data_IF_564127559532
#
_entry.id   IF_564127559532
#
_cell.length_a   1.000
_cell.length_b   1.000
_cell.length_c   1.000
_cell.angle_alpha   90.00
_cell.angle_beta   90.00
_cell.angle_gamma   90.00
#
_symmetry.space_group_name_H-M   'P 1'
#
loop_
_entity.id
_entity.type
_entity.pdbx_description
1 polymer ?
#
# COMPACT_ATOMS: atom_id res chain seq x y z
N UNK A 1 -8.83 -5.98 17.52
CA UNK A 1 -8.24 -5.95 18.36
C UNK A 1 -6.53 -4.87 18.39
N UNK A 2 -7.40 -3.94 17.38
CA UNK A 2 -6.87 -2.28 17.88
C UNK A 2 -6.88 -0.99 18.61
N UNK A 3 -7.66 -1.78 19.68
CA UNK A 3 -8.26 -0.23 20.73
C UNK A 3 -7.33 -0.60 21.90
N UNK A 4 -6.07 -1.40 21.75
CA UNK A 4 -5.59 -1.17 23.69
C UNK A 4 -4.68 -0.62 23.52
N UNK A 5 -3.85 0.48 22.69
CA UNK A 5 -3.08 1.34 23.14
C UNK A 5 -3.54 3.22 23.16
N UNK A 6 -4.85 2.62 23.25
CA UNK A 6 -5.55 4.37 23.26
C UNK A 6 -5.52 4.81 24.80
N UNK A 7 -4.69 4.01 25.49
CA UNK A 7 -4.68 4.46 27.13
C UNK A 7 -3.74 5.54 26.92
N UNK A 8 -2.96 6.33 28.26
CA UNK A 8 -2.00 7.40 28.45
C UNK A 8 -0.89 6.68 27.95
N UNK A 9 -0.52 5.84 27.92
CA UNK A 9 0.76 5.08 27.63
C UNK A 9 0.80 4.94 26.24
N UNK A 10 -0.30 4.80 25.64
CA UNK A 10 -0.10 4.73 24.04
C UNK A 10 0.39 6.49 23.84
N UNK A 11 -0.43 7.82 24.03
CA UNK A 11 -0.23 8.49 23.47
C UNK A 11 1.09 9.48 24.24
N UNK A 12 2.25 8.62 25.05
CA UNK A 12 3.40 9.02 25.37
C UNK A 12 4.30 8.74 24.47
N UNK A 13 3.80 7.54 23.96
CA UNK A 13 5.40 6.85 22.73
C UNK A 13 5.34 7.72 21.63
N UNK A 14 4.39 8.18 21.17
CA UNK A 14 3.79 9.12 19.95
C UNK A 14 4.67 10.57 20.03
N UNK A 15 5.05 11.04 21.32
CA UNK A 15 5.97 12.02 21.42
C UNK A 15 7.56 11.42 21.31
N UNK A 16 7.99 10.38 21.97
CA UNK A 16 9.36 10.37 21.32
C UNK A 16 10.13 10.27 20.10
N UNK A 17 11.25 10.35 20.20
CA UNK A 17 12.30 10.64 18.59
C UNK A 17 11.65 9.49 18.12
N UNK A 18 11.29 9.72 16.68
CA UNK A 18 10.58 8.90 16.14
C UNK A 18 11.41 7.66 15.85
N UNK A 19 12.97 7.13 15.63
CA UNK A 19 13.80 6.13 16.20
C UNK A 19 13.56 5.59 17.38
N UNK A 20 13.35 5.61 18.17
CA UNK A 20 13.07 5.46 19.61
C UNK A 20 11.17 4.78 19.43
N UNK A 21 10.93 5.49 19.00
CA UNK A 21 8.90 5.43 18.85
C UNK A 21 8.68 4.13 18.31
N UNK A 22 9.34 3.97 16.85
CA UNK A 22 9.68 3.08 15.76
C UNK A 22 10.30 1.66 16.36
N UNK A 23 11.31 1.57 17.48
CA UNK A 23 11.88 0.74 18.11
C UNK A 23 10.84 -0.24 19.24
N UNK A 24 10.16 0.51 19.59
CA UNK A 24 8.82 0.38 20.58
C UNK A 24 8.11 -0.37 20.18
N UNK A 25 7.33 0.13 19.09
CA UNK A 25 6.55 -0.01 18.33
C UNK A 25 6.75 -1.72 17.91
N UNK A 26 7.78 -1.57 17.08
CA UNK A 26 8.04 -2.97 16.46
C UNK A 26 8.42 -3.99 17.20
N UNK A 27 9.29 -3.74 18.70
CA UNK A 27 9.01 -4.45 19.93
C UNK A 27 7.99 -5.65 20.05
N UNK A 28 6.74 -4.12 20.00
CA UNK A 28 5.65 -4.79 20.58
C UNK A 28 4.89 -5.77 19.96
N UNK A 29 4.49 -5.14 18.65
CA UNK A 29 3.73 -5.66 17.65
C UNK A 29 4.77 -7.44 16.83
N UNK A 30 5.96 -6.99 16.61
CA UNK A 30 6.74 -7.90 15.80
C UNK A 30 6.91 -9.35 17.37
N UNK A 31 7.12 -8.69 18.62
CA UNK A 31 7.27 -9.37 19.97
C UNK A 31 9.15 -10.06 20.04
N UNK A 32 9.93 -9.20 19.50
CA UNK A 32 11.50 -9.26 18.91
C UNK A 32 11.95 -8.11 18.92
N UNK A 33 13.67 -8.33 19.61
CA UNK A 33 13.90 -6.71 19.66
C UNK A 33 14.27 -6.06 17.86
N UNK A 34 14.52 -5.14 18.03
CA UNK A 34 14.62 -4.35 16.16
C UNK A 34 15.89 -4.27 15.64
N UNK A 35 16.27 -4.53 14.74
CA UNK A 35 17.59 -4.40 14.52
C UNK A 35 17.75 -3.51 12.92
N UNK A 36 17.27 -2.32 13.27
CA UNK A 36 17.21 -1.23 12.42
C UNK A 36 18.98 -0.57 12.41
N UNK A 37 20.03 -1.04 12.76
CA UNK A 37 21.01 -0.23 12.55
C UNK A 37 21.57 -1.02 11.55
N UNK A 38 21.99 -2.64 12.03
CA UNK A 38 21.92 -3.98 10.65
C UNK A 38 20.92 -4.58 9.97
N UNK A 39 19.97 -4.33 9.79
CA UNK A 39 18.82 -4.71 9.27
C UNK A 39 18.82 -6.19 8.53
N UNK A 40 18.23 -7.08 8.57
CA UNK A 40 18.51 -8.80 8.57
C UNK A 40 17.30 -9.20 8.09
N UNK A 41 16.22 -8.95 8.64
CA UNK A 41 14.57 -9.50 7.98
C UNK A 41 14.16 -7.90 7.53
N UNK A 42 13.33 -8.98 6.64
CA UNK A 42 12.49 -7.73 5.69
C UNK A 42 11.63 -6.12 6.63
N UNK A 43 11.02 -6.79 7.71
CA UNK A 43 10.27 -6.10 8.31
C UNK A 43 11.41 -4.95 9.30
N UNK A 44 12.71 -5.32 9.32
CA UNK A 44 13.84 -4.36 9.71
C UNK A 44 14.40 -3.71 8.54
N UNK A 45 14.15 -3.73 7.32
CA UNK A 45 14.70 -2.90 6.38
C UNK A 45 13.18 -1.82 6.04
N UNK A 46 12.24 -2.10 6.06
CA UNK A 46 11.11 -1.25 6.01
C UNK A 46 11.37 -0.39 7.02
N UNK A 47 11.62 -1.02 8.01
CA UNK A 47 11.78 0.10 9.48
C UNK A 47 13.28 1.04 8.88
N UNK A 48 14.75 0.38 8.87
CA UNK A 48 15.80 0.57 8.47
C UNK A 48 15.17 2.20 6.76
N UNK A 49 14.20 1.90 6.18
CA UNK A 49 13.92 2.48 4.90
C UNK A 49 13.37 3.88 5.43
N UNK A 50 12.04 3.74 6.59
CA UNK A 50 11.67 4.90 6.97
C UNK A 50 12.56 5.77 7.79
N UNK A 51 13.86 5.38 8.45
CA UNK A 51 14.55 5.84 9.63
C UNK A 51 15.47 6.99 8.28
N UNK A 52 15.95 6.13 7.65
CA UNK A 52 17.21 6.43 6.71
C UNK A 52 17.31 7.21 5.52
N UNK A 53 16.15 6.43 4.53
CA UNK A 53 16.33 6.36 3.44
C UNK A 53 15.38 7.57 2.70
N UNK A 54 16.18 8.72 2.06
CA UNK A 54 15.72 9.74 1.70
C UNK A 54 15.58 9.71 0.69
N UNK A 55 15.33 9.04 -0.65
CA UNK A 55 15.71 9.42 -2.18
C UNK A 55 14.77 9.40 -2.64
N UNK A 56 14.67 10.64 -3.53
CA UNK A 56 13.27 11.24 -4.09
C UNK A 56 12.49 10.57 -4.45
N UNK A 57 13.10 9.14 -5.27
CA UNK A 57 11.85 7.68 -5.75
C UNK A 57 10.37 7.66 -4.94
N UNK A 58 11.22 8.13 -3.71
CA UNK A 58 10.01 7.25 -2.40
C UNK A 58 9.41 8.46 -2.56
N UNK A 59 9.01 9.61 -2.82
CA UNK A 59 8.18 10.66 -2.79
C UNK A 59 7.27 10.18 -3.12
N UNK A 60 7.32 10.44 -4.87
CA UNK A 60 6.03 10.44 -6.35
C UNK A 60 5.72 8.61 -5.48
N UNK A 61 6.38 7.52 -4.98
CA UNK A 61 5.73 6.09 -4.70
C UNK A 61 4.76 6.68 -3.21
N UNK A 62 4.59 7.65 -2.95
CA UNK A 62 3.53 7.75 -1.74
C UNK A 62 2.43 9.05 -2.12
N UNK A 63 2.52 9.69 -3.45
CA UNK A 63 1.55 10.13 -4.14
C UNK A 63 0.99 9.45 -5.14
N UNK A 64 -0.98 9.23 -4.91
CA UNK A 64 -1.17 8.65 -5.83
C UNK A 64 -1.70 8.83 -7.35
N UNK A 65 -1.28 10.78 -7.44
CA UNK A 65 -1.55 11.16 -8.80
C UNK A 65 -0.42 10.91 -9.36
N UNK A 66 0.89 10.90 -8.90
CA UNK A 66 2.20 10.91 -9.23
C UNK A 66 2.58 9.44 -9.61
N UNK A 67 1.89 8.13 -8.26
CA UNK A 67 2.20 6.66 -8.90
C UNK A 67 1.23 6.65 -10.08
N UNK A 68 0.36 7.11 -10.46
CA UNK A 68 -0.52 6.60 -11.72
C UNK A 68 0.19 7.47 -12.87
N UNK A 69 0.39 8.67 -12.84
CA UNK A 69 0.99 9.32 -14.01
C UNK A 69 2.35 8.16 -14.36
N UNK A 70 3.24 7.98 -13.92
CA UNK A 70 4.39 6.95 -13.56
C UNK A 70 4.00 5.42 -14.13
N UNK A 71 2.80 5.15 -14.00
CA UNK A 71 2.10 3.34 -14.61
C UNK A 71 1.83 4.05 -15.62
N UNK A 72 1.01 5.16 -16.21
CA UNK A 72 0.44 5.91 -17.20
C UNK A 72 1.73 5.87 -18.57
N UNK A 73 2.71 6.34 -18.22
CA UNK A 73 4.33 6.62 -18.63
C UNK A 73 5.02 5.35 -19.27
N UNK A 74 4.42 4.75 -18.42
CA UNK A 74 5.23 3.08 -18.70
C UNK A 74 5.07 2.51 -20.06
N UNK A 75 3.52 2.95 -20.12
CA UNK A 75 2.88 2.14 -21.59
C UNK A 75 2.54 0.83 -21.94
N UNK A 76 2.35 0.16 -20.64
CA UNK A 76 2.47 -1.67 -20.53
C UNK A 76 1.69 -1.69 -21.73
N UNK A 77 1.72 -2.69 -22.27
CA UNK A 77 0.64 -3.62 -23.03
C UNK A 77 -0.55 -3.74 -22.04
N UNK A 78 -1.70 -3.12 -22.10
CA UNK A 78 -2.89 -3.91 -20.96
C UNK A 78 -2.98 -3.60 -19.29
N UNK A 79 -2.11 -2.76 -19.42
CA UNK A 79 -1.83 -2.05 -18.10
C UNK A 79 -3.02 -1.04 -18.14
N UNK A 80 -4.13 -1.35 -17.30
CA UNK A 80 -4.88 -0.02 -17.33
C UNK A 80 -4.87 0.70 -15.77
N UNK A 81 -4.75 2.28 -15.94
CA UNK A 81 -5.04 2.56 -14.82
C UNK A 81 -6.35 3.48 -14.52
N UNK A 82 -6.63 3.25 -12.89
CA UNK A 82 -8.27 3.96 -13.03
C UNK A 82 -8.41 5.40 -13.65
N UNK A 83 -9.34 5.53 -13.93
CA UNK A 83 -9.49 7.01 -14.32
C UNK A 83 -10.16 7.85 -13.13
N UNK A 84 -9.23 8.39 -13.52
CA UNK A 84 -8.99 9.97 -11.83
C UNK A 84 -10.35 10.80 -12.84
N UNK A 85 -11.48 11.16 -12.29
CA UNK A 85 -12.44 11.89 -12.92
C UNK A 85 -12.50 13.23 -12.01
N UNK A 86 -11.84 13.62 -10.94
CA UNK A 86 -11.58 14.49 -10.33
C UNK A 86 -10.61 14.79 -9.02
N UNK A 87 -10.03 15.37 -9.11
CA UNK A 87 -9.11 15.75 -7.96
C UNK A 87 -8.81 17.47 -7.70
N UNK A 88 -8.84 17.17 -5.79
CA UNK A 88 -8.48 19.24 -5.53
C UNK A 88 -8.78 18.98 -3.83
N UNK A 89 -8.29 20.17 -3.84
CA UNK A 89 -8.75 20.14 -1.74
C UNK A 89 -10.31 20.61 -1.79
N UNK A 90 -11.08 21.21 -2.62
CA UNK A 90 -12.63 21.22 -2.23
C UNK A 90 -13.39 20.60 -2.80
N UNK A 91 -14.07 19.97 -2.08
CA UNK A 91 -14.95 18.97 -2.23
C UNK A 91 -16.13 20.04 -2.67
N UNK A 92 -16.30 21.00 -2.12
CA UNK A 92 -17.77 21.98 -3.00
C UNK A 92 -17.37 21.56 -4.56
N UNK A 93 -16.25 21.70 -5.27
CA UNK A 93 -16.19 21.69 -6.91
C UNK A 93 -16.67 20.69 -7.22
N UNK A 94 -17.46 19.19 -6.65
CA UNK A 94 -18.16 17.86 -7.16
C UNK A 94 -19.15 18.33 -7.72
N UNK A 95 -19.82 19.65 -7.01
CA UNK A 95 -21.11 19.87 -7.29
C UNK A 95 -21.44 20.12 -9.01
N UNK A 96 -20.14 20.81 -9.54
CA UNK A 96 -19.86 20.72 -11.01
C UNK A 96 -19.38 19.56 -11.55
N UNK A 97 -18.75 18.55 -11.38
CA UNK A 97 -18.09 17.31 -11.69
C UNK A 97 -20.12 16.40 -12.19
N UNK A 98 -19.55 15.96 -13.67
CA UNK A 98 -20.49 14.83 -13.89
C UNK A 98 -20.23 13.02 -13.03
N UNK A 99 -20.21 13.23 -12.05
CA UNK A 99 -19.94 11.61 -11.43
C UNK A 99 -20.97 10.70 -12.01
N UNK A 100 -20.02 9.54 -12.25
CA UNK A 100 -20.61 8.11 -12.43
C UNK A 100 -21.81 7.79 -11.73
N UNK A 101 -22.63 6.87 -11.92
CA UNK A 101 -23.29 6.02 -10.56
C UNK A 101 -22.55 5.28 -9.43
N UNK A 102 -21.20 4.75 -9.94
CA UNK A 102 -20.62 4.64 -9.11
C UNK A 102 -19.42 5.11 -8.80
N UNK A 103 -18.44 5.42 -7.87
CA UNK A 103 -17.02 6.14 -7.80
C UNK A 103 -16.85 6.32 -6.32
N UNK A 104 -15.17 6.37 -6.40
CA UNK A 104 -14.45 6.38 -5.16
C UNK A 104 -13.96 7.20 -4.86
N UNK A 105 -13.64 8.01 -3.40
CA UNK A 105 -13.19 9.18 -3.12
C UNK A 105 -11.62 8.82 -2.48
N UNK A 106 -10.79 9.29 -2.17
CA UNK A 106 -9.71 8.85 -1.72
C UNK A 106 -8.49 9.72 -0.93
N UNK A 107 -8.50 9.94 -0.25
CA UNK A 107 -7.27 11.14 -0.01
C UNK A 107 -5.67 10.67 -0.76
N UNK A 108 -4.62 11.87 -1.77
CA UNK A 108 -3.69 11.75 -2.48
C UNK A 108 -2.66 11.03 -1.62
N UNK A 109 -2.84 11.62 -0.51
CA UNK A 109 -1.28 11.83 0.49
C UNK A 109 -1.46 10.85 1.75
N UNK A 110 -2.72 9.71 1.47
CA UNK A 110 -2.62 8.95 2.56
C UNK A 110 -3.18 7.48 2.33
N UNK A 111 -3.06 6.32 3.25
CA UNK A 111 -3.46 4.99 3.14
C UNK A 111 -4.97 4.88 3.98
N UNK A 112 -5.81 3.50 3.18
CA UNK A 112 -6.38 3.27 3.99
C UNK A 112 -8.00 3.60 4.80
N UNK A 113 -7.89 5.07 3.53
CA UNK A 113 -8.71 5.60 3.78
C UNK A 113 -9.55 5.78 2.12
N UNK A 114 -10.78 5.35 2.50
CA UNK A 114 -11.72 5.13 1.16
C UNK A 114 -13.63 5.09 1.52
N UNK A 115 -13.77 6.36 0.35
CA UNK A 115 -15.16 6.29 0.59
C UNK A 115 -16.26 6.23 -0.65
N UNK A 116 -17.00 5.68 -0.59
CA UNK A 116 -17.87 4.71 -1.89
C UNK A 116 -19.00 5.37 -2.05
N UNK A 117 -18.85 6.18 -3.25
CA UNK A 117 -20.31 7.46 -3.61
C UNK A 117 -20.95 6.88 -4.52
N UNK A 118 -22.13 6.80 -4.63
CA UNK A 118 -23.25 6.79 -5.40
C UNK A 118 -23.78 7.67 -5.84
N UNK A 119 -24.18 8.21 -7.25
CA UNK A 119 -24.55 9.08 -8.04
C UNK A 119 -24.24 10.28 -7.71
N UNK A 120 -25.01 11.40 -7.53
CA UNK A 120 -24.15 12.99 -7.05
C UNK A 120 -23.43 12.92 -5.85
N UNK A 121 -22.53 13.79 -5.80
CA UNK A 121 -22.36 14.24 -4.35
C UNK A 121 -22.64 14.41 -2.86
N UNK A 122 -23.45 13.81 -2.11
CA UNK A 122 -23.71 14.53 -0.65
C UNK A 122 -22.30 15.21 -0.08
N UNK A 123 -22.43 17.05 0.09
CA UNK A 123 -21.48 17.55 0.39
C UNK A 123 -21.75 17.22 2.31
N UNK A 124 -22.52 17.28 2.85
CA UNK A 124 -22.32 17.12 4.43
C UNK A 124 -22.07 15.70 4.52
N UNK A 125 -22.34 14.79 3.81
CA UNK A 125 -21.99 13.64 4.14
C UNK A 125 -20.16 13.45 3.43
N UNK A 126 -19.98 13.51 2.75
CA UNK A 126 -18.33 14.00 2.57
C UNK A 126 -17.52 14.99 3.55
N UNK A 127 -18.57 15.77 3.61
CA UNK A 127 -17.71 16.68 4.98
C UNK A 127 -17.43 16.46 6.20
N UNK A 128 -18.33 15.35 6.69
CA UNK A 128 -18.86 14.91 7.52
C UNK A 128 -17.21 13.62 7.60
N UNK A 129 -17.29 12.59 6.48
CA UNK A 129 -16.48 11.37 6.67
C UNK A 129 -14.92 12.16 5.75
N UNK A 130 -14.99 13.56 5.58
CA UNK A 130 -13.31 13.13 5.21
C UNK A 130 -13.02 14.37 5.79
N UNK A 131 -13.58 14.89 7.49
CA UNK A 131 -13.38 15.73 7.82
C UNK A 131 -12.10 16.00 8.59
N UNK A 132 -11.29 14.97 8.66
CA UNK A 132 -9.78 14.58 9.14
C UNK A 132 -8.84 13.89 7.81
N UNK A 133 -9.01 13.71 6.73
CA UNK A 133 -8.56 13.00 5.31
C UNK A 133 -7.46 13.79 4.97
N UNK A 134 -7.80 15.22 5.04
CA UNK A 134 -6.41 16.61 4.16
C UNK A 134 -5.51 16.62 5.41
N UNK A 135 -5.25 16.47 7.27
CA UNK A 135 -4.84 16.34 7.71
C UNK A 135 -3.39 15.93 7.65
N UNK A 136 -2.00 16.87 8.05
CA UNK A 136 -0.88 16.60 8.04
C UNK A 136 -0.50 15.39 8.32
N UNK A 137 0.96 15.26 7.69
CA UNK A 137 1.40 13.73 7.73
C UNK A 137 1.89 13.36 9.31
N UNK A 138 1.83 14.28 10.11
CA UNK A 138 2.53 14.38 11.73
C UNK A 138 1.39 13.77 12.42
N UNK A 139 0.07 13.94 11.91
CA UNK A 139 -0.95 13.03 12.72
C UNK A 139 -0.64 10.99 12.49
N UNK A 140 -0.03 11.23 10.92
CA UNK A 140 0.46 9.70 10.96
C UNK A 140 1.26 8.61 11.95
N UNK A 141 0.50 7.94 12.46
CA UNK A 141 1.07 6.86 13.82
C UNK A 141 2.46 5.99 13.10
N UNK A 142 2.64 5.70 11.34
CA UNK A 142 3.36 5.17 10.87
C UNK A 142 4.60 5.79 10.63
N UNK A 143 4.49 6.86 10.77
CA UNK A 143 5.90 7.70 10.57
C UNK A 143 6.61 7.91 9.19
N UNK A 144 5.92 7.16 8.08
CA UNK A 144 6.35 7.03 7.01
C UNK A 144 6.44 8.09 6.07
N UNK A 145 7.44 8.86 5.99
CA UNK A 145 8.04 10.39 6.13
C UNK A 145 7.68 10.91 4.64
N UNK A 146 7.68 9.79 3.40
CA UNK A 146 7.70 10.31 2.34
C UNK A 146 6.18 10.50 1.41
N UNK A 147 4.88 10.26 2.69
CA UNK A 147 3.97 10.50 2.81
C UNK A 147 3.90 12.27 3.29
N UNK A 148 4.59 12.82 3.64
CA UNK A 148 4.80 14.22 4.14
C UNK A 148 4.63 14.92 2.44
N UNK A 149 5.29 14.27 1.62
CA UNK A 149 6.06 15.11 0.55
C UNK A 149 4.66 15.07 -0.30
N UNK A 150 3.75 14.38 -0.22
CA UNK A 150 2.39 13.99 -1.10
C UNK A 150 1.69 15.18 -0.73
N UNK A 151 0.65 15.69 -2.20
CA UNK A 151 0.51 16.98 -2.20
C UNK A 151 -1.04 16.45 -1.35
N UNK A 152 -1.79 17.13 -0.49
CA UNK A 152 -2.92 17.13 0.49
C UNK A 152 -3.94 17.66 -0.25
N UNK A 153 -4.60 16.05 -1.08
CA UNK A 153 -5.99 16.32 -1.88
C UNK A 153 -6.87 15.16 -1.96
N UNK A 154 -7.68 15.28 -2.54
CA UNK A 154 -8.93 14.84 -2.81
C UNK A 154 -8.64 13.68 -3.73
N UNK A 155 -9.08 12.45 -4.62
CA UNK A 155 -9.21 11.96 -5.91
C UNK A 155 -10.45 11.16 -5.71
N UNK A 156 -11.27 11.45 -6.74
CA UNK A 156 -11.98 10.72 -7.44
C UNK A 156 -11.90 9.94 -8.80
N UNK A 157 -12.47 8.64 -8.46
CA UNK A 157 -12.07 7.76 -9.21
C UNK A 157 -13.15 6.90 -9.64
N UNK A 158 -13.16 6.43 -11.13
CA UNK A 158 -13.57 5.06 -11.29
C UNK A 158 -14.27 3.59 -10.42
N UNK A 159 -15.05 3.46 -10.34
CA UNK A 159 -15.09 2.44 -9.10
C UNK A 159 -14.49 1.21 -10.11
N UNK A 160 -13.83 0.42 -9.66
CA UNK A 160 -13.42 -1.18 -10.05
C UNK A 160 -14.66 -2.40 -10.01
N UNK A 161 -15.10 -2.99 -11.01
CA UNK A 161 -15.80 -3.80 -10.36
C UNK A 161 -16.98 -3.49 -9.99
N UNK A 162 -18.38 -4.94 -9.32
CA UNK A 162 -19.50 -3.97 -9.56
C UNK A 162 -19.78 -3.55 -8.13
N UNK A 163 -20.74 -3.01 -7.16
CA UNK A 163 -20.75 -2.11 -6.43
C UNK A 163 -20.25 -3.31 -4.86
N UNK A 164 -19.86 -3.34 -4.16
CA UNK A 164 -19.94 -4.37 -2.93
C UNK A 164 -19.12 -5.47 -3.36
N UNK A 165 -18.60 -5.27 -4.49
CA UNK A 165 -17.93 -6.75 -4.87
C UNK A 165 -16.94 -6.67 -5.51
N UNK A 166 -15.79 -5.54 -5.31
CA UNK A 166 -14.58 -5.49 -5.53
C UNK A 166 -13.52 -6.34 -6.33
N UNK A 167 -12.52 -6.42 -7.35
CA UNK A 167 -12.15 -7.65 -7.50
C UNK A 167 -10.82 -8.02 -6.77
N UNK A 168 -10.74 -9.16 -6.31
CA UNK A 168 -9.39 -9.24 -5.64
C UNK A 168 -7.87 -8.33 -5.98
N UNK A 169 -7.24 -8.34 -4.69
CA UNK A 169 -6.15 -7.19 -4.80
C UNK A 169 -5.38 -8.14 -4.70
N UNK A 170 -3.95 -8.19 -5.89
CA UNK A 170 -3.07 -8.94 -5.95
C UNK A 170 -1.58 -8.05 -5.87
N UNK A 171 -1.02 -7.82 -4.50
CA UNK A 171 0.24 -7.38 -4.45
C UNK A 171 1.36 -8.00 -4.52
N UNK A 172 2.40 -7.40 -5.32
CA UNK A 172 3.39 -8.32 -5.71
C UNK A 172 4.40 -7.68 -5.09
N UNK A 173 5.03 -8.38 -4.69
CA UNK A 173 6.41 -8.18 -3.99
C UNK A 173 7.61 -8.25 -4.88
N UNK A 174 8.29 -6.93 -5.01
CA UNK A 174 9.90 -6.93 -6.26
C UNK A 174 10.72 -6.61 -5.61
N UNK A 175 11.86 -7.09 -5.92
CA UNK A 175 12.92 -6.73 -5.16
C UNK A 175 14.16 -6.66 -5.84
N UNK A 176 14.44 -5.41 -6.43
CA UNK A 176 15.47 -4.86 -7.59
C UNK A 176 14.94 -5.28 -9.12
N UNK A 177 13.58 -4.96 -9.05
CA UNK A 177 12.79 -5.34 -10.37
C UNK A 177 12.19 -7.07 -10.17
N UNK A 178 13.14 -7.67 -9.78
CA UNK A 178 12.33 -9.18 -9.62
C UNK A 178 10.97 -9.40 -8.95
N UNK A 179 10.20 -9.83 -9.38
CA UNK A 179 8.95 -10.33 -8.27
C UNK A 179 8.99 -11.42 -7.62
N UNK A 180 8.73 -11.65 -6.74
CA UNK A 180 9.12 -12.83 -5.60
C UNK A 180 8.01 -13.34 -4.86
N UNK A 181 6.99 -12.15 -4.35
CA UNK A 181 5.65 -12.93 -3.66
C UNK A 181 4.72 -12.26 -4.08
N UNK A 182 3.57 -12.95 -3.70
CA UNK A 182 2.23 -12.80 -4.36
C UNK A 182 1.32 -12.57 -3.03
N UNK A 183 0.63 -11.43 -2.39
CA UNK A 183 -0.60 -11.64 -1.65
C UNK A 183 -1.77 -11.20 -2.41
N UNK A 184 -2.22 -12.09 -1.98
CA UNK A 184 -3.77 -12.46 -2.70
C UNK A 184 -4.65 -12.00 -1.56
N UNK A 185 -5.53 -10.62 -1.88
CA UNK A 185 -6.46 -10.38 -0.45
C UNK A 185 -7.51 -10.28 -1.25
N UNK A 186 -8.40 -11.08 -0.49
CA UNK A 186 -10.09 -10.33 -0.67
C UNK A 186 -9.97 -10.08 1.04
N UNK A 187 -10.67 -8.58 1.03
CA UNK A 187 -11.26 -7.49 1.36
C UNK A 187 -12.82 -8.13 2.03
N UNK A 188 -13.55 -8.63 1.21
CA UNK A 188 -15.22 -8.31 1.32
C UNK A 188 -15.17 -9.70 1.13
N UNK A 189 -14.35 -11.21 1.96
CA UNK A 189 -14.59 -12.50 2.53
C UNK A 189 -13.85 -12.79 3.36
N UNK A 190 -14.50 -11.99 4.43
CA UNK A 190 -13.88 -12.38 5.78
C UNK A 190 -12.30 -11.41 6.11
N UNK A 191 -12.16 -10.86 5.44
CA UNK A 191 -10.74 -9.52 5.37
C UNK A 191 -9.45 -11.38 5.24
N UNK A 192 -9.77 -12.30 4.98
CA UNK A 192 -8.61 -13.39 4.66
C UNK A 192 -7.33 -12.90 3.41
N UNK A 193 -6.31 -13.63 3.58
CA UNK A 193 -5.21 -13.43 2.58
C UNK A 193 -4.65 -14.85 2.72
N UNK A 194 -3.89 -15.18 1.30
CA UNK A 194 -3.06 -15.52 0.82
C UNK A 194 -1.92 -15.67 0.44
N UNK A 195 -0.40 -16.00 0.30
CA UNK A 195 1.00 -15.53 -0.41
C UNK A 195 1.01 -17.08 -1.36
N UNK A 196 1.11 -16.44 -2.20
CA UNK A 196 1.77 -17.52 -3.39
C UNK A 196 3.10 -16.89 -3.86
N UNK A 197 3.96 -18.39 -4.24
CA UNK A 197 5.12 -17.91 -5.48
C UNK A 197 4.60 -17.11 -6.28
N UNK A 198 5.54 -16.74 -7.37
CA UNK A 198 5.08 -16.25 -8.68
C UNK A 198 4.80 -17.31 -9.43
N UNK A 199 4.97 -18.73 -9.34
CA UNK A 199 4.39 -19.89 -9.96
C UNK A 199 3.00 -20.19 -9.68
N UNK A 200 2.62 -19.52 -8.87
CA UNK A 200 1.02 -19.77 -8.35
C UNK A 200 1.32 -20.89 -6.88
N UNK A 201 2.81 -21.38 -6.63
CA UNK A 201 3.16 -22.20 -5.26
C UNK A 201 2.02 -21.74 -4.03
N UNK A 202 1.14 -21.75 -3.46
CA UNK A 202 0.66 -21.78 -2.30
C UNK A 202 1.65 -21.63 -1.01
N UNK A 203 1.61 -20.80 -0.31
CA UNK A 203 2.38 -20.29 0.78
C UNK A 203 1.30 -20.58 2.38
N UNK A 204 1.71 -21.34 3.54
CA UNK A 204 1.19 -21.23 4.33
C UNK A 204 2.13 -20.78 5.55
N UNK A 205 2.38 -19.63 5.22
CA UNK A 205 2.34 -18.18 5.75
C UNK A 205 1.50 -17.12 6.01
N UNK A 206 1.33 -16.66 7.20
CA UNK A 206 0.37 -15.43 7.60
C UNK A 206 1.42 -14.10 7.73
N UNK A 207 0.70 -12.89 7.35
CA UNK A 207 1.54 -11.73 7.20
C UNK A 207 -0.11 -10.85 7.81
N UNK A 208 0.72 -10.50 9.23
CA UNK A 208 -0.31 -9.62 9.75
C UNK A 208 -1.43 -10.01 10.73
N UNK A 209 -2.60 -9.65 11.28
CA UNK A 209 -3.45 -10.57 11.72
C UNK A 209 -4.66 -10.95 10.82
N UNK A 210 -4.28 -11.38 9.65
CA UNK A 210 -5.34 -11.86 8.71
C UNK A 210 -5.01 -13.08 8.79
N UNK A 211 -6.14 -13.78 8.37
CA UNK A 211 -6.64 -15.41 8.36
C UNK A 211 -5.64 -16.15 6.94
N UNK A 212 -5.53 -16.90 7.23
CA UNK A 212 -5.21 -17.50 5.52
C UNK A 212 -6.15 -17.90 4.88
N UNK A 213 -6.51 -17.37 3.69
CA UNK A 213 -7.35 -17.67 2.75
C UNK A 213 -7.60 -19.01 1.80
N UNK A 214 -8.73 -19.75 1.56
CA UNK A 214 -8.53 -20.98 1.49
C UNK A 214 -7.32 -21.06 -0.24
N UNK A 215 -6.99 -22.14 -0.88
CA UNK A 215 -5.87 -22.42 -2.07
C UNK A 215 -6.88 -21.67 -3.25
N UNK A 216 -6.75 -20.41 -3.94
CA UNK A 216 -7.66 -20.10 -5.47
C UNK A 216 -6.57 -20.72 -6.63
N UNK A 217 -6.95 -20.97 -7.28
CA UNK A 217 -6.44 -20.99 -8.65
C UNK A 217 -5.83 -19.91 -8.85
N UNK A 218 -5.10 -20.08 -10.39
CA UNK A 218 -4.05 -19.00 -10.69
C UNK A 218 -5.03 -17.71 -11.52
N UNK A 219 -4.70 -17.06 -11.58
CA UNK A 219 -5.46 -15.85 -11.81
C UNK A 219 -5.37 -15.55 -13.78
N UNK A 220 -6.12 -15.63 -14.62
CA UNK A 220 -5.44 -15.28 -15.59
C UNK A 220 -4.61 -14.67 -16.38
N UNK A 221 -4.78 -13.43 -15.63
CA UNK A 221 -3.30 -12.48 -15.80
C UNK A 221 -2.21 -12.76 -15.26
N UNK A 222 -2.42 -13.86 -14.57
CA UNK A 222 -0.74 -13.83 -13.91
C UNK A 222 0.62 -13.66 -14.83
N UNK A 223 0.66 -14.23 -15.56
CA UNK A 223 1.94 -13.50 -16.07
C UNK A 223 2.32 -12.41 -16.28
N UNK A 224 1.32 -12.04 -16.85
CA UNK A 224 0.81 -10.31 -16.99
C UNK A 224 1.11 -9.44 -16.20
N UNK A 225 0.74 -9.97 -14.84
CA UNK A 225 0.88 -8.60 -14.02
C UNK A 225 2.04 -9.34 -13.14
N UNK A 226 2.76 -10.17 -13.45
CA UNK A 226 4.33 -10.33 -12.90
C UNK A 226 5.18 -9.64 -14.02
N UNK A 227 4.75 -9.37 -15.07
CA UNK A 227 5.80 -8.63 -16.42
C UNK A 227 5.40 -6.98 -15.85
N UNK A 228 4.15 -6.72 -15.61
CA UNK A 228 4.05 -5.32 -15.26
C UNK A 228 4.50 -5.01 -14.01
N UNK A 229 4.65 -5.99 -12.76
CA UNK A 229 5.39 -5.73 -11.63
C UNK A 229 7.04 -5.38 -12.11
N UNK A 230 7.31 -6.30 -12.76
CA UNK A 230 8.72 -6.16 -12.69
C UNK A 230 9.12 -4.77 -13.51
N UNK A 231 8.47 -4.58 -14.50
CA UNK A 231 8.34 -3.03 -15.31
C UNK A 231 8.34 -2.12 -14.50
N UNK A 232 7.37 -1.96 -13.96
CA UNK A 232 7.08 -0.62 -12.46
C UNK A 232 8.20 -0.88 -11.49
N UNK A 233 8.32 -1.94 -11.43
CA UNK A 233 9.47 -2.08 -9.92
C UNK A 233 11.28 -2.27 -10.16
N UNK A 234 11.47 -2.23 -11.72
CA UNK A 234 12.75 -2.25 -11.95
C UNK A 234 13.74 -1.06 -11.45
N UNK A 235 13.24 0.09 -11.08
CA UNK A 235 13.80 0.79 -10.89
C UNK A 235 14.57 1.19 -9.38
N UNK A 236 13.53 0.43 -8.71
CA UNK A 236 13.09 0.88 -7.37
C UNK A 236 14.20 -1.09 -6.72
N UNK A 237 14.97 -0.85 -5.41
CA UNK A 237 15.97 -1.60 -4.52
C UNK A 237 14.27 -2.50 -4.06
N UNK A 238 13.05 -1.87 -3.44
CA UNK A 238 12.21 -3.09 -3.00
C UNK A 238 10.52 -2.00 -3.20
N UNK A 239 9.76 -2.79 -3.76
CA UNK A 239 8.29 -2.09 -4.03
C UNK A 239 7.62 -3.12 -4.13
N UNK A 240 6.43 -2.68 -3.49
CA UNK A 240 5.04 -3.74 -3.53
C UNK A 240 4.21 -3.01 -5.01
N UNK A 241 3.65 -3.98 -5.78
CA UNK A 241 3.13 -3.44 -6.72
C UNK A 241 1.85 -3.94 -6.79
N UNK A 242 0.73 -3.27 -6.27
CA UNK A 242 -1.08 -3.79 -6.30
C UNK A 242 -1.35 -4.27 -7.75
N UNK A 243 -1.75 -4.69 -7.74
CA UNK A 243 -2.54 -4.69 -9.16
C UNK A 243 -4.25 -5.49 -9.11
N UNK A 244 -5.05 -5.29 -10.03
CA UNK A 244 -6.09 -6.31 -10.01
C UNK A 244 -6.07 -6.54 -11.71
N UNK A 245 -7.02 -7.92 -11.43
CA UNK A 245 -6.73 -8.48 -12.36
C UNK A 245 -8.46 -8.62 -13.13
N UNK A 246 -8.69 -8.01 -14.37
CA UNK A 246 -9.81 -7.94 -14.84
C UNK A 246 -9.88 -8.65 -16.46
N UNK A 247 -8.79 -9.48 -16.30
CA UNK A 247 -8.51 -10.16 -17.73
C UNK A 247 -9.89 -10.92 -18.40
N UNK A 248 -10.86 -11.70 -17.52
CA UNK A 248 -11.99 -12.34 -17.62
C UNK A 248 -13.16 -11.02 -18.11
N UNK A 249 -12.95 -9.80 -17.69
CA UNK A 249 -14.10 -9.18 -17.77
C UNK A 249 -13.80 -7.90 -19.01
N UNK A 250 -12.54 -7.35 -19.31
CA UNK A 250 -11.65 -6.68 -20.91
C UNK A 250 -10.31 -7.32 -20.85
N UNK A 251 -10.02 -8.05 -20.45
CA UNK A 251 -8.52 -8.62 -20.84
C UNK A 251 -7.63 -7.58 -20.30
N UNK A 252 -7.54 -6.85 -19.13
CA UNK A 252 -6.89 -5.76 -18.87
C UNK A 252 -6.59 -6.02 -17.65
N UNK A 253 -5.27 -5.40 -17.04
CA UNK A 253 -4.54 -5.59 -16.06
C UNK A 253 -4.84 -4.23 -15.44
N UNK A 254 -5.21 -3.58 -13.99
CA UNK A 254 -5.74 -2.85 -13.61
C UNK A 254 -4.76 -2.44 -12.54
N UNK A 255 -4.00 -0.97 -12.02
CA UNK A 255 -3.09 -0.47 -11.48
C UNK A 255 -3.35 -0.04 -10.24
N UNK A 256 -2.92 -0.46 -9.21
CA UNK A 256 -3.46 -0.23 -7.96
C UNK A 256 -2.69 1.21 -7.13
N UNK A 257 -1.48 0.98 -6.59
CA UNK A 257 -0.43 1.62 -5.93
C UNK A 257 1.07 0.97 -5.95
N UNK A 258 1.81 1.64 -5.87
CA UNK A 258 3.09 1.21 -5.57
C UNK A 258 3.25 1.69 -4.13
N UNK A 259 3.79 0.59 -2.96
CA UNK A 259 3.67 0.71 -1.99
C UNK A 259 5.66 0.70 -1.36
N UNK A 260 5.68 1.49 -1.07
CA UNK A 260 7.38 1.32 -0.72
C UNK A 260 7.77 1.17 0.90
N UNK A 261 6.60 1.19 2.01
CA UNK A 261 6.25 0.58 3.26
C UNK A 261 5.55 -0.27 3.78
N UNK A 262 5.54 -1.57 3.16
CA UNK A 262 4.19 -2.68 3.23
C UNK A 262 3.96 -2.44 4.78
N UNK A 263 2.68 -2.35 5.47
CA UNK A 263 2.53 -2.14 6.93
C UNK A 263 3.61 -1.00 7.67
N UNK A 264 3.67 -0.14 7.25
CA UNK A 264 4.88 0.40 8.20
C UNK A 264 6.43 -0.76 8.29
N UNK A 265 6.28 -1.80 8.09
CA UNK A 265 7.38 -2.96 8.26
C UNK A 265 6.98 -2.75 10.01
N UNK A 266 5.65 -2.70 10.58
CA UNK A 266 5.16 -3.12 11.95
C UNK A 266 4.52 -4.67 11.89
N UNK A 267 4.13 -5.59 10.83
CA UNK A 267 3.20 -6.04 10.97
C UNK A 267 4.31 -7.39 10.51
N UNK A 268 4.24 -8.86 11.22
CA UNK A 268 4.81 -9.93 11.28
C UNK A 268 4.36 -10.76 10.17
N UNK A 269 5.55 -11.50 9.71
CA UNK A 269 5.30 -13.01 8.74
C UNK A 269 5.36 -14.57 10.41
N UNK A 270 4.64 -15.10 9.60
CA UNK A 270 4.53 -16.36 10.61
C UNK A 270 4.52 -17.67 9.71
N UNK A 271 5.64 -18.27 9.90
CA UNK A 271 6.63 -18.14 10.54
C UNK A 271 7.18 -17.21 10.80
N UNK A 272 8.45 -17.08 11.60
CA UNK A 272 8.92 -15.70 11.29
C UNK A 272 10.54 -15.67 10.54
N UNK A 273 10.87 -17.14 9.97
CA UNK A 273 11.77 -17.60 9.47
C UNK A 273 11.65 -16.70 8.03
N UNK A 274 10.34 -16.33 7.29
CA UNK A 274 10.00 -15.95 6.31
C UNK A 274 10.23 -14.62 6.18
N UNK A 275 10.14 -13.91 7.15
CA UNK A 275 10.57 -12.31 7.43
C UNK A 275 11.97 -12.38 6.94
N UNK A 276 13.09 -13.32 7.03
CA UNK A 276 14.46 -13.23 7.03
C UNK A 276 14.40 -13.64 5.83
N UNK A 277 14.26 -14.58 5.00
CA UNK A 277 13.72 -15.21 4.03
C UNK A 277 13.79 -14.19 2.85
N UNK A 278 12.70 -13.42 3.06
CA UNK A 278 12.27 -12.12 2.31
C UNK A 278 13.32 -10.45 2.31
N UNK A 279 14.03 -10.85 3.56
CA UNK A 279 14.84 -10.28 4.07
C UNK A 279 16.25 -10.16 3.12
N UNK A 280 16.70 -11.25 3.13
CA UNK A 280 18.30 -11.54 2.13
C UNK A 280 17.62 -11.07 0.35
N UNK A 281 16.65 -10.91 0.07
CA UNK A 281 16.47 -10.71 -1.01
C UNK A 281 16.19 -9.37 -1.47
N UNK A 282 16.30 -8.48 -0.40
CA UNK A 282 16.50 -6.75 -0.05
C UNK A 282 17.55 -6.46 -0.32
N UNK A 283 18.39 -5.94 -1.40
CA UNK A 283 19.70 -5.20 -1.44
C UNK A 283 19.37 -3.94 -0.87
N UNK A 284 19.45 -3.48 0.85
CA UNK A 284 19.53 -1.80 0.39
C UNK A 284 20.45 -1.03 -0.29
N UNK A 285 19.86 0.16 -0.38
CA UNK A 285 20.74 0.75 -0.64
C UNK A 285 21.97 1.18 -0.10
N UNK A 286 23.11 2.15 -0.22
CA UNK A 286 24.17 2.48 0.20
C UNK A 286 23.70 3.84 1.10
N UNK A 287 23.90 3.82 2.03
CA UNK A 287 23.84 5.33 3.12
C UNK A 287 24.40 6.36 2.30
N UNK A 288 23.44 7.56 2.10
CA UNK A 288 23.73 8.81 1.67
C UNK A 288 25.26 9.19 3.03
N UNK A 289 26.79 9.50 2.40
CA UNK A 289 27.29 10.14 3.27
C UNK A 289 26.73 11.36 3.94
N UNK A 290 26.81 11.40 4.89
CA UNK A 290 26.38 12.79 5.91
C UNK A 290 24.70 12.61 6.14
N UNK A 291 23.57 11.32 6.10
CA UNK A 291 22.50 11.37 6.87
C UNK A 291 22.52 11.16 8.18
#
# INVERSE_FOLDING_TARGET
MRQSLRGAAGSMIYRLPVGLERRLLFAYHNRKLPHFNKPVTFSDKVNWRILNDRRPLLEWTCDKLAMKDYAERARLERLRVPRTIWSGADLGELRAVELPEHWVLKPNHRSGLIYFGHGQADQDELATVTATWLDTFESSKMREWAYATARPMFLVEELLGPPGSPPPDFKIFVFGGKPDLIEMVNRYDGNQQRLYRTDWTPLEVLFGPQSIAPVAPPPPGLDRMLDIAHRLGEPIDFIRVDLYDLCDVDGSIVFGELTPYPCGGLERFRPASFDVELGEKWQLPAPRPGA
#
